data_IF_892051175092
#
_entry.id   IF_892051175092
#
_cell.length_a   1.000
_cell.length_b   1.000
_cell.length_c   1.000
_cell.angle_alpha   90.00
_cell.angle_beta   90.00
_cell.angle_gamma   90.00
#
_symmetry.space_group_name_H-M   'P 1'
#
loop_
_entity.id
_entity.type
_entity.pdbx_description
1 polymer ?
#
# COMPACT_ATOMS: atom_id res chain seq x y z
N UNK A 1 7.71 -1.11 -1.50
CA UNK A 1 6.69 -0.19 -2.17
C UNK A 1 6.62 1.23 -1.11
N UNK A 2 6.74 2.13 -2.17
CA UNK A 2 6.01 3.59 -1.78
C UNK A 2 4.71 4.03 -2.36
N UNK A 3 4.15 4.37 -1.60
CA UNK A 3 2.88 4.91 -1.85
C UNK A 3 2.85 6.55 -2.41
N UNK A 4 3.94 6.79 -2.43
CA UNK A 4 4.05 8.42 -2.92
C UNK A 4 4.66 7.98 -4.97
N UNK A 5 5.29 6.95 -5.55
CA UNK A 5 5.67 6.26 -6.17
C UNK A 5 4.92 5.38 -7.06
N UNK A 6 4.04 4.45 -6.47
CA UNK A 6 3.63 3.75 -6.90
C UNK A 6 4.33 2.22 -6.88
N UNK A 7 6.00 2.15 -6.84
CA UNK A 7 6.86 1.29 -6.88
C UNK A 7 7.68 0.91 -6.08
N UNK A 8 8.38 -0.04 -6.14
CA UNK A 8 9.88 -0.35 -5.45
C UNK A 8 10.44 0.90 -5.48
N UNK A 9 10.75 1.33 -3.86
CA UNK A 9 11.88 2.60 -3.61
C UNK A 9 12.94 2.06 -2.78
N UNK A 10 14.37 2.25 -3.17
CA UNK A 10 15.73 2.20 -2.41
C UNK A 10 15.54 2.93 -1.27
N UNK A 11 15.33 3.20 0.06
CA UNK A 11 15.24 3.48 1.37
C UNK A 11 16.46 4.87 1.12
N UNK A 12 17.14 4.46 0.66
CA UNK A 12 18.61 5.22 0.61
C UNK A 12 17.67 6.58 0.13
N UNK A 13 17.04 6.91 -0.76
CA UNK A 13 16.04 7.85 -1.28
C UNK A 13 14.72 8.46 -0.52
N UNK A 14 15.03 7.90 0.97
CA UNK A 14 13.89 8.78 1.89
C UNK A 14 14.32 10.07 2.69
N UNK A 15 14.84 10.94 1.42
CA UNK A 15 14.99 12.15 2.36
C UNK A 15 14.27 13.21 2.74
N UNK A 16 14.40 14.31 3.14
CA UNK A 16 13.30 15.01 3.46
C UNK A 16 12.44 16.06 2.23
N UNK A 17 12.95 16.02 0.93
CA UNK A 17 11.94 15.94 -0.16
C UNK A 17 11.04 14.88 -0.28
N UNK A 18 11.49 13.49 -0.44
CA UNK A 18 10.66 12.53 0.08
C UNK A 18 9.81 12.62 1.09
N UNK A 19 9.59 13.44 2.21
CA UNK A 19 9.00 13.17 3.23
C UNK A 19 7.74 14.48 2.91
N UNK A 20 8.61 15.11 2.48
CA UNK A 20 7.60 16.70 2.36
C UNK A 20 7.13 16.11 1.12
N UNK A 21 7.49 15.26 -0.08
CA UNK A 21 5.99 15.15 -0.77
C UNK A 21 5.20 14.14 -0.75
N UNK A 22 5.49 12.81 0.37
CA UNK A 22 4.51 12.36 0.84
C UNK A 22 3.64 12.81 1.67
N UNK A 23 3.68 13.84 2.32
CA UNK A 23 2.81 14.82 2.85
C UNK A 23 1.74 15.53 2.11
N UNK A 24 2.58 15.78 1.04
CA UNK A 24 2.00 17.05 0.23
C UNK A 24 1.36 17.09 -1.21
N UNK A 25 1.57 15.24 -1.46
CA UNK A 25 1.02 14.64 -2.77
C UNK A 25 0.00 13.64 -2.13
N UNK A 26 -0.78 12.83 -3.34
CA UNK A 26 -1.86 11.76 -3.61
C UNK A 26 -1.13 10.77 -2.73
N UNK A 27 -1.82 9.93 -1.94
CA UNK A 27 -1.31 8.95 -1.39
C UNK A 27 -2.06 7.95 -2.35
N UNK A 28 -0.67 7.17 -3.13
CA UNK A 28 -1.50 5.99 -4.25
C UNK A 28 -1.65 4.56 -3.28
N UNK A 29 -2.28 4.35 -2.59
CA UNK A 29 -2.74 3.06 -2.18
C UNK A 29 -3.01 1.88 -2.67
N UNK A 30 -3.82 2.41 -3.99
CA UNK A 30 -4.68 1.39 -4.48
C UNK A 30 -3.54 1.02 -5.89
N UNK A 31 -3.07 1.73 -6.45
CA UNK A 31 -1.94 1.57 -7.48
C UNK A 31 -0.55 0.89 -6.68
N UNK A 32 -0.02 1.34 -5.85
CA UNK A 32 0.95 0.17 -4.98
C UNK A 32 0.23 -0.82 -5.01
N UNK A 33 -0.68 -1.34 -4.17
CA UNK A 33 -1.55 -2.55 -3.74
C UNK A 33 -2.11 -3.58 -5.04
N UNK A 34 -1.89 -2.96 -6.10
CA UNK A 34 -2.03 -3.71 -7.35
C UNK A 34 -0.70 -4.24 -7.89
N UNK A 35 0.39 -3.21 -7.80
CA UNK A 35 1.48 -3.63 -7.57
C UNK A 35 2.04 -4.65 -7.04
N UNK A 36 1.76 -4.41 -5.81
CA UNK A 36 2.09 -5.75 -4.96
C UNK A 36 1.44 -6.75 -5.47
N UNK A 37 0.31 -6.90 -5.82
CA UNK A 37 -0.48 -7.97 -6.33
C UNK A 37 0.86 -8.76 -7.02
N UNK A 38 0.78 -8.37 -7.84
CA UNK A 38 1.70 -8.48 -9.46
C UNK A 38 2.86 -9.12 -9.10
N UNK A 39 3.55 -8.41 -8.09
CA UNK A 39 4.88 -8.77 -6.97
C UNK A 39 4.50 -10.35 -6.79
N UNK A 40 3.29 -10.66 -6.37
CA UNK A 40 3.01 -11.82 -5.94
C UNK A 40 2.38 -12.07 -4.59
N UNK A 41 2.22 -10.68 -3.98
CA UNK A 41 1.86 -10.26 -2.60
C UNK A 41 0.42 -11.19 -2.29
N UNK A 42 0.17 -11.90 -1.37
CA UNK A 42 -0.99 -12.35 -1.19
C UNK A 42 -2.06 -12.35 0.16
N UNK A 43 -1.33 -11.87 1.04
CA UNK A 43 -1.43 -11.39 2.93
C UNK A 43 -0.90 -9.92 3.00
N UNK A 44 -1.76 -9.46 3.43
CA UNK A 44 -1.69 -8.15 3.96
C UNK A 44 -2.21 -8.05 5.01
N UNK A 45 -1.03 -7.20 5.99
CA UNK A 45 -1.30 -7.10 7.88
C UNK A 45 -1.39 -5.89 7.51
N UNK A 46 -2.45 -5.09 8.34
CA UNK A 46 -3.06 -3.55 8.94
C UNK A 46 -2.28 -3.66 10.30
N UNK A 47 -1.17 -2.84 10.33
CA UNK A 47 -0.57 -2.25 11.69
C UNK A 47 -1.20 -1.22 12.07
N UNK A 48 -2.28 -1.71 12.96
CA UNK A 48 -2.67 -0.38 13.71
C UNK A 48 -3.61 -1.05 14.69
N UNK A 49 -3.89 0.37 15.86
CA UNK A 49 -4.80 0.44 16.73
C UNK A 49 -6.42 0.03 16.08
N UNK A 50 -6.63 0.81 14.63
CA UNK A 50 -7.72 0.83 14.40
C UNK A 50 -7.83 0.46 12.79
N UNK A 51 -8.84 -0.25 12.59
CA UNK A 51 -8.56 -0.99 11.52
C UNK A 51 -9.40 -0.04 10.53
N UNK A 52 -8.38 0.96 9.29
CA UNK A 52 -8.91 1.62 8.04
C UNK A 52 -8.57 1.27 7.13
N UNK A 53 -7.30 0.51 6.72
CA UNK A 53 -6.96 0.38 5.27
C UNK A 53 -7.48 -1.08 4.60
N UNK A 54 -8.15 -1.89 5.48
CA UNK A 54 -8.97 -3.24 5.66
C UNK A 54 -9.88 -2.90 4.15
N UNK A 55 -11.05 -1.76 3.96
CA UNK A 55 -11.81 -1.95 3.20
C UNK A 55 -11.39 -1.76 1.36
N UNK A 56 -10.24 -0.86 1.56
CA UNK A 56 -9.76 0.05 0.34
C UNK A 56 -8.32 -1.30 -0.21
N UNK A 57 -8.04 -1.73 0.58
CA UNK A 57 -7.70 -3.18 0.06
C UNK A 57 -8.55 -4.38 -0.58
N UNK A 58 -9.24 -4.86 0.50
CA UNK A 58 -10.53 -5.60 -0.15
C UNK A 58 -10.87 -4.96 -1.64
N UNK A 59 -11.57 -3.86 -1.51
CA UNK A 59 -11.76 -3.34 -3.08
C UNK A 59 -11.00 -3.36 -4.21
N UNK A 60 -9.70 -3.00 -3.87
CA UNK A 60 -8.56 -3.42 -4.86
C UNK A 60 -7.98 -4.71 -5.32
N UNK A 61 -8.20 -5.89 -4.14
CA UNK A 61 -8.15 -6.88 -4.69
C UNK A 61 -8.99 -7.74 -5.17
N UNK A 62 -10.70 -7.34 -5.09
CA UNK A 62 -11.70 -7.69 -6.20
C UNK A 62 -11.73 -7.22 -7.46
N UNK A 63 -11.13 -5.75 -7.90
CA UNK A 63 -10.97 -5.14 -8.71
C UNK A 63 -9.98 -5.68 -9.15
N UNK A 64 -9.18 -6.56 -8.92
CA UNK A 64 -7.80 -7.12 -9.56
C UNK A 64 -8.26 -8.65 -10.04
N UNK A 65 -9.81 -9.34 -8.97
CA UNK A 65 -9.42 -10.66 -9.51
C UNK A 65 -8.93 -11.42 -8.19
N UNK A 66 -8.10 -11.23 -7.46
CA UNK A 66 -6.87 -11.85 -6.58
C UNK A 66 -7.72 -12.31 -5.32
N UNK A 67 -7.45 -13.45 -5.07
CA UNK A 67 -8.14 -13.73 -3.73
C UNK A 67 -7.22 -13.48 -2.11
N UNK A 68 -6.41 -12.29 -2.37
CA UNK A 68 -5.35 -12.06 -1.46
C UNK A 68 -6.39 -11.40 -0.16
N UNK A 69 -5.88 -10.96 1.17
CA UNK A 69 -6.44 -11.02 2.80
C UNK A 69 -5.40 -10.17 2.91
N UNK A 70 -7.08 -9.36 3.60
CA UNK A 70 -6.23 -8.34 4.59
C UNK A 70 -6.77 -8.40 6.31
N UNK A 71 -5.52 -8.52 6.93
CA UNK A 71 -6.39 -8.31 8.40
C UNK A 71 -5.58 -7.53 9.68
N UNK A 72 -6.40 -7.08 10.53
CA UNK A 72 -5.61 -5.77 11.15
C UNK A 72 -4.93 -7.09 12.17
N UNK A 73 -3.69 -5.93 13.09
CA UNK A 73 -3.45 -6.33 14.33
C UNK A 73 -3.68 -6.61 15.41
N UNK A 74 -5.15 -5.87 15.72
CA UNK A 74 -5.41 -5.05 17.39
C UNK A 74 -6.98 -4.94 16.76
#
# INVERSE_FOLDING_TARGET
FSTVTGELLDTAGMDGEYWYTNLRRTVRLEETTRTLLDAGHRVFVEVSPHPVLQLGLQETFEAAGSDAVALGTL
#
